data_IF_676078572666
#
_entry.id   IF_676078572666
#
_cell.length_a   1.000
_cell.length_b   1.000
_cell.length_c   1.000
_cell.angle_alpha   90.00
_cell.angle_beta   90.00
_cell.angle_gamma   90.00
#
_symmetry.space_group_name_H-M   'P 1'
#
loop_
_entity.id
_entity.type
_entity.pdbx_description
1 polymer ?
#
# COMPACT_ATOMS: atom_id res chain seq x y z
N UNK A 1 -6.50 -8.82 1.67
CA UNK A 1 -5.34 -7.99 2.46
C UNK A 1 -4.94 -8.59 4.22
N UNK A 2 -6.31 -8.52 5.01
CA UNK A 2 -5.08 -8.44 6.38
C UNK A 2 -5.16 -9.43 7.06
N UNK A 3 -5.28 -10.62 5.80
CA UNK A 3 -4.49 -12.25 5.70
C UNK A 3 -3.03 -12.33 5.61
N UNK A 4 -2.59 -11.05 5.04
CA UNK A 4 -0.90 -10.89 4.99
C UNK A 4 -0.55 -10.52 6.51
N UNK A 5 -0.08 -11.50 6.84
CA UNK A 5 1.05 -10.93 8.10
C UNK A 5 2.33 -9.74 7.84
N UNK A 6 1.55 -8.73 7.64
CA UNK A 6 3.08 -7.76 6.89
C UNK A 6 4.04 -7.32 8.50
N UNK A 7 4.30 -7.98 9.33
CA UNK A 7 4.48 -7.31 11.04
C UNK A 7 5.68 -6.88 10.23
N UNK A 8 6.18 -5.37 10.46
CA UNK A 8 7.47 -4.90 10.27
C UNK A 8 8.37 -4.89 11.15
N UNK A 9 8.22 -5.51 12.41
CA UNK A 9 9.40 -5.91 13.74
C UNK A 9 10.47 -6.55 13.34
N UNK A 10 11.53 -6.17 13.32
CA UNK A 10 12.89 -7.17 13.21
C UNK A 10 12.97 -8.59 13.71
N UNK A 11 12.22 -8.74 14.53
CA UNK A 11 11.75 -10.21 14.77
C UNK A 11 11.38 -11.02 14.69
N UNK A 12 9.99 -10.45 14.07
CA UNK A 12 8.87 -10.97 12.97
C UNK A 12 8.50 -10.94 11.88
N UNK A 13 9.78 -10.22 11.29
CA UNK A 13 9.33 -9.48 9.63
C UNK A 13 9.63 -11.23 8.81
N UNK A 14 8.68 -11.10 7.59
CA UNK A 14 8.79 -12.02 7.21
C UNK A 14 8.37 -11.15 5.37
N UNK A 15 9.57 -11.56 4.66
CA UNK A 15 9.47 -11.12 3.56
C UNK A 15 8.13 -11.81 2.58
N UNK A 16 7.88 -12.87 2.69
CA UNK A 16 7.25 -13.46 2.15
C UNK A 16 5.67 -13.54 2.32
N UNK A 17 5.49 -12.86 3.51
CA UNK A 17 4.12 -11.91 3.91
C UNK A 17 3.90 -10.95 3.34
N UNK A 18 4.81 -10.13 2.57
CA UNK A 18 4.85 -8.58 2.09
C UNK A 18 4.92 -9.16 0.28
N UNK A 19 5.39 -9.84 0.09
CA UNK A 19 5.28 -10.96 -1.48
C UNK A 19 3.87 -11.13 -1.51
N UNK A 20 3.50 -11.68 -0.37
CA UNK A 20 1.81 -12.17 -0.68
C UNK A 20 1.28 -11.30 -1.03
N UNK A 21 1.03 -9.92 -0.03
CA UNK A 21 0.23 -8.86 -0.15
C UNK A 21 -0.16 -7.97 -1.21
N UNK A 22 1.73 -7.95 -2.23
CA UNK A 22 1.85 -7.53 -3.60
C UNK A 22 0.76 -8.01 -4.62
N UNK A 23 0.90 -9.62 -4.41
CA UNK A 23 0.20 -10.35 -5.61
C UNK A 23 -1.35 -10.32 -5.08
N UNK A 24 -2.17 -10.40 -3.52
CA UNK A 24 -3.30 -9.79 -3.46
C UNK A 24 -3.97 -8.25 -3.94
N UNK A 25 -2.69 -7.23 -4.30
CA UNK A 25 -2.91 -6.06 -5.04
C UNK A 25 -2.89 -6.53 -6.22
N UNK A 26 -2.04 -6.97 -6.49
CA UNK A 26 -2.23 -7.40 -8.40
C UNK A 26 -3.41 -8.41 -8.43
N UNK A 27 -3.88 -9.19 -7.75
CA UNK A 27 -5.11 -9.43 -7.57
C UNK A 27 -6.49 -8.82 -8.03
N UNK A 28 -6.44 -7.99 -6.65
CA UNK A 28 -7.61 -7.03 -6.54
C UNK A 28 -7.48 -5.85 -7.41
N UNK A 29 -6.10 -5.57 -7.79
CA UNK A 29 -6.19 -4.06 -8.67
C UNK A 29 -5.81 -4.60 -9.97
N UNK A 30 -6.08 -5.45 -10.70
CA UNK A 30 -5.35 -5.14 -12.12
C UNK A 30 -5.51 -4.36 -13.13
N UNK A 31 -6.11 -3.42 -13.04
CA UNK A 31 -5.59 -2.36 -13.93
C UNK A 31 -4.68 -1.08 -13.71
N UNK A 32 -4.33 -0.72 -12.31
CA UNK A 32 -3.53 -0.30 -11.53
C UNK A 32 -2.23 -0.84 -11.76
N UNK A 33 -2.51 -2.23 -11.55
CA UNK A 33 -0.92 -2.84 -11.54
C UNK A 33 -0.48 -3.26 -13.35
N UNK A 34 -1.27 -2.56 -13.93
CA UNK A 34 -1.24 -2.90 -15.59
C UNK A 34 -0.63 -2.05 -16.09
N UNK A 35 -0.97 -0.53 -15.68
CA UNK A 35 -1.05 0.85 -16.10
C UNK A 35 -0.09 1.30 -15.34
N UNK A 36 0.53 1.47 -14.21
CA UNK A 36 1.19 2.07 -13.22
C UNK A 36 2.81 1.53 -13.85
N UNK A 37 3.89 2.53 -13.54
CA UNK A 37 5.36 2.09 -13.50
C UNK A 37 5.46 2.07 -12.25
N UNK A 38 5.48 0.67 -12.20
CA UNK A 38 6.04 0.37 -10.30
C UNK A 38 7.71 0.48 -10.05
N UNK A 39 7.66 0.79 -8.91
CA UNK A 39 9.03 0.93 -8.51
C UNK A 39 9.23 0.24 -6.89
N UNK A 40 10.06 -0.27 -6.49
CA UNK A 40 9.94 -0.74 -4.81
C UNK A 40 11.63 -0.24 -4.11
N UNK A 41 11.50 0.33 -2.88
CA UNK A 41 12.47 1.03 -2.35
C UNK A 41 12.72 -0.03 -1.16
N UNK A 42 13.98 -0.11 -0.85
CA UNK A 42 14.02 -0.66 0.61
C UNK A 42 13.85 -2.67 0.49
N UNK A 43 13.76 -2.81 1.64
CA UNK A 43 13.16 -4.28 1.69
C UNK A 43 11.51 -4.71 0.77
N UNK A 44 11.06 -3.69 1.19
CA UNK A 44 9.71 -3.54 0.25
C UNK A 44 8.36 -2.63 0.30
N UNK A 45 8.90 -1.30 0.43
CA UNK A 45 8.57 0.24 0.15
C UNK A 45 8.36 0.20 -1.14
N UNK A 46 6.73 0.44 -1.78
CA UNK A 46 6.64 0.30 -3.21
C UNK A 46 5.68 2.31 -3.68
N UNK A 47 6.23 2.18 -4.98
CA UNK A 47 5.48 2.83 -5.72
C UNK A 47 4.67 2.81 -6.99
N UNK A 48 3.54 2.80 -7.11
CA UNK A 48 2.98 2.76 -8.04
C UNK A 48 2.47 4.28 -8.99
N UNK A 49 3.12 4.23 -10.09
CA UNK A 49 3.04 5.93 -11.12
C UNK A 49 2.09 5.60 -11.81
N UNK A 50 0.77 6.18 -12.30
CA UNK A 50 -0.04 6.71 -13.10
C UNK A 50 0.02 8.10 -13.89
N UNK A 51 0.63 7.71 -15.43
CA UNK A 51 0.60 8.93 -16.12
C UNK A 51 -0.70 9.96 -15.74
N UNK A 52 -0.69 11.05 -15.82
CA UNK A 52 -1.75 11.89 -16.14
C UNK A 52 -1.57 12.76 -17.44
N UNK A 53 -2.61 13.30 -17.99
CA UNK A 53 -2.29 14.21 -19.22
C UNK A 53 -1.37 15.34 -19.14
N UNK A 54 -0.89 16.53 -17.97
CA UNK A 54 -0.53 17.21 -17.70
C UNK A 54 1.07 16.29 -16.83
N UNK A 55 1.77 15.56 -17.09
CA UNK A 55 2.89 14.81 -16.87
C UNK A 55 3.84 15.79 -15.78
N UNK A 56 3.97 17.22 -15.93
CA UNK A 56 4.61 18.27 -15.22
C UNK A 56 4.10 18.45 -14.05
N UNK A 57 2.60 17.96 -13.18
CA UNK A 57 1.98 18.03 -11.87
C UNK A 57 1.91 16.91 -11.74
N UNK A 58 2.06 16.95 -10.32
CA UNK A 58 1.64 15.44 -9.58
C UNK A 58 0.79 15.88 -8.08
N UNK A 59 0.17 14.68 -8.03
CA UNK A 59 -0.51 14.02 -6.91
C UNK A 59 0.09 12.66 -6.21
N UNK A 60 0.25 12.92 -4.71
CA UNK A 60 0.37 11.61 -4.15
C UNK A 60 -0.42 11.32 -3.28
N UNK A 61 -1.20 9.89 -3.12
CA UNK A 61 -1.95 9.03 -2.01
C UNK A 61 -0.92 8.25 -1.34
N UNK A 62 -0.58 8.29 0.03
CA UNK A 62 0.30 7.54 0.68
C UNK A 62 -0.35 6.91 2.01
N UNK A 63 -0.01 5.10 2.08
CA UNK A 63 -0.10 4.84 3.18
C UNK A 63 0.97 4.07 3.46
N UNK A 64 0.85 2.86 4.74
CA UNK A 64 1.65 1.94 5.06
C UNK A 64 0.70 0.54 4.85
N UNK A 65 1.65 -0.15 4.61
CA UNK A 65 1.57 -1.94 4.51
C UNK A 65 1.99 -2.75 5.79
N UNK A 66 2.38 -2.53 6.58
CA UNK A 66 2.96 -2.70 7.35
C UNK A 66 2.13 -2.68 8.64
N UNK A 67 2.31 -3.71 9.42
CA UNK A 67 1.56 -3.57 11.03
C UNK A 67 2.44 -3.82 12.23
N UNK A 68 2.05 -3.49 13.39
CA UNK A 68 2.65 -4.02 14.59
C UNK A 68 2.27 -5.70 14.82
N UNK A 69 3.18 -6.42 16.17
CA UNK A 69 2.53 -7.21 16.36
C UNK A 69 1.44 -7.29 17.21
N UNK A 70 0.60 -9.27 16.80
CA UNK A 70 -0.83 -8.93 17.33
C UNK A 70 -0.39 -9.35 18.88
N UNK A 71 -0.38 -8.96 19.87
CA UNK A 71 -0.24 -9.65 20.99
C UNK A 71 -1.75 -9.34 21.80
N UNK A 72 -1.24 -10.09 23.29
CA UNK A 72 -2.80 -10.08 24.23
C UNK A 72 -3.73 -11.24 23.32
N UNK A 73 -4.70 -11.14 23.83
CA UNK A 73 -6.18 -11.97 23.84
C UNK A 73 -6.90 -10.76 22.92
N UNK A 74 -7.00 -11.92 21.73
CA UNK A 74 -8.19 -11.16 20.86
C UNK A 74 -9.47 -12.05 20.57
N UNK A 75 -10.37 -11.07 20.52
CA UNK A 75 -11.85 -11.69 20.31
C UNK A 75 -12.16 -12.76 18.84
N UNK A 76 -11.06 -12.20 17.66
CA UNK A 76 -11.20 -13.17 16.48
C UNK A 76 -9.60 -13.11 16.03
N UNK A 77 -9.18 -14.05 15.50
CA UNK A 77 -8.19 -14.46 14.93
C UNK A 77 -7.52 -12.80 13.92
N UNK A 78 -6.25 -12.17 14.97
CA UNK A 78 -6.01 -10.91 14.29
C UNK A 78 -5.33 -10.96 12.75
N UNK A 79 -4.95 -12.30 12.03
CA UNK A 79 -4.91 -12.16 10.86
C UNK A 79 -5.86 -12.95 10.32
N UNK A 80 -7.04 -13.37 10.48
CA UNK A 80 -8.32 -13.85 10.38
C UNK A 80 -8.98 -13.30 9.21
N UNK A 81 -8.99 -11.83 9.27
CA UNK A 81 -10.32 -10.71 7.89
C UNK A 81 -11.00 -11.90 8.20
N UNK A 82 -11.66 -11.52 9.49
CA UNK A 82 -13.45 -12.19 9.93
C UNK A 82 -14.42 -11.35 9.92
N UNK A 83 -15.37 -11.09 9.27
CA UNK A 83 -16.36 -10.40 9.18
C UNK A 83 -17.27 -10.70 9.64
N UNK A 84 -17.92 -10.36 11.12
CA UNK A 84 -18.72 -10.50 12.06
C UNK A 84 -19.45 -9.10 12.55
N UNK A 85 -20.97 -9.65 12.65
CA UNK A 85 -21.50 -8.22 13.11
C UNK A 85 -21.62 -6.72 12.76
N UNK A 86 -21.18 -7.22 10.97
CA UNK A 86 -21.11 -5.69 10.36
C UNK A 86 -19.88 -5.31 10.03
N UNK A 87 -19.03 -6.08 11.02
CA UNK A 87 -17.44 -5.52 10.98
C UNK A 87 -16.43 -6.09 10.94
N UNK A 88 -15.12 -5.83 10.36
CA UNK A 88 -14.35 -6.58 9.61
C UNK A 88 -13.12 -6.39 11.00
N UNK A 89 -12.85 -7.30 11.15
CA UNK A 89 -11.66 -7.88 12.60
C UNK A 89 -10.74 -8.47 11.94
N UNK A 90 -9.41 -7.64 12.56
CA UNK A 90 -7.96 -8.33 12.72
C UNK A 90 -7.12 -7.15 12.77
N UNK A 91 -5.76 -7.27 12.83
CA UNK A 91 -4.54 -6.14 13.13
C UNK A 91 -4.43 -5.08 11.27
N UNK A 92 -4.28 -4.25 11.43
CA UNK A 92 -4.12 -3.41 10.05
C UNK A 92 -5.75 -3.55 9.54
N UNK A 93 -7.05 -3.36 10.34
CA UNK A 93 -7.99 -2.68 9.47
C UNK A 93 -8.47 -1.36 9.53
N UNK A 94 -7.92 -1.07 10.85
CA UNK A 94 -8.24 0.54 10.57
C UNK A 94 -6.45 1.01 10.39
N UNK A 95 -5.90 1.00 10.84
CA UNK A 95 -3.80 1.00 10.67
C UNK A 95 -3.14 0.14 9.60
N UNK A 96 -3.08 0.04 8.80
CA UNK A 96 -4.17 1.04 7.62
C UNK A 96 -4.04 0.35 6.32
N UNK A 97 -4.22 -0.77 6.58
CA UNK A 97 -4.72 -1.38 5.22
C UNK A 97 -6.19 -1.40 4.69
N UNK A 98 -7.11 -0.91 5.45
CA UNK A 98 -8.02 -0.23 4.95
C UNK A 98 -8.37 1.26 3.96
N UNK A 99 -7.45 2.02 5.03
CA UNK A 99 -6.94 3.22 3.78
C UNK A 99 -6.20 3.01 2.57
N UNK A 100 -4.82 2.14 2.68
CA UNK A 100 -4.92 1.09 1.57
C UNK A 100 -5.40 0.95 0.23
N UNK A 101 -6.29 -0.10 0.89
CA UNK A 101 -7.38 -0.38 -0.48
C UNK A 101 -8.30 0.19 -0.63
N UNK A 102 -8.71 1.25 0.01
CA UNK A 102 -9.72 2.28 -0.31
C UNK A 102 -8.67 3.05 -1.80
N UNK A 103 -7.45 3.46 -1.34
CA UNK A 103 -6.71 4.31 -2.75
C UNK A 103 -6.64 3.41 -3.79
N UNK A 104 -6.26 2.15 -3.43
CA UNK A 104 -5.98 1.14 -4.95
C UNK A 104 -7.79 1.21 -5.57
N UNK A 105 -8.94 0.80 -4.61
CA UNK A 105 -10.26 0.85 -5.20
C UNK A 105 -10.71 2.08 -5.66
N UNK A 106 -10.02 2.98 -5.52
CA UNK A 106 -10.85 4.50 -6.02
C UNK A 106 -10.35 4.41 -7.17
N UNK A 107 -8.81 4.16 -7.61
CA UNK A 107 -7.98 4.19 -8.58
C UNK A 107 -8.13 3.23 -9.51
N UNK A 108 -8.88 1.59 -9.34
CA UNK A 108 -8.98 0.83 -10.08
C UNK A 108 -10.85 1.43 -10.71
N UNK A 109 -11.39 1.81 -10.21
CA UNK A 109 -12.78 2.29 -10.51
C UNK A 109 -12.69 3.05 -11.34
N UNK A 110 -12.14 4.52 -11.27
CA UNK A 110 -11.73 5.28 -12.63
C UNK A 110 -11.15 4.62 -13.81
N UNK A 111 -9.89 3.44 -13.45
CA UNK A 111 -9.55 2.88 -14.44
C UNK A 111 -10.58 1.99 -15.25
N UNK A 112 -11.61 1.66 -14.44
CA UNK A 112 -12.56 0.21 -15.26
C UNK A 112 -13.42 1.77 -15.95
N UNK A 113 -13.77 2.83 -15.64
CA UNK A 113 -14.89 3.67 -15.99
C UNK A 113 -13.70 4.17 -17.39
N UNK A 114 -12.71 4.18 -17.78
CA UNK A 114 -11.92 4.82 -18.88
C UNK A 114 -11.41 6.52 -18.87
N UNK A 115 -11.54 6.72 -17.18
CA UNK A 115 -10.88 7.97 -17.04
C UNK A 115 -9.70 8.19 -17.42
N UNK A 116 -9.43 9.29 -17.73
CA UNK A 116 -8.01 10.07 -17.79
C UNK A 116 -7.57 10.76 -16.78
N UNK A 117 -6.61 10.79 -16.01
CA UNK A 117 -6.05 11.33 -15.10
C UNK A 117 -5.38 12.82 -15.52
N UNK A 118 -5.80 13.85 -15.14
CA UNK A 118 -5.21 15.50 -15.33
C UNK A 118 -3.98 15.69 -15.12
N UNK A 119 -3.14 14.90 -14.05
CA UNK A 119 -2.42 15.18 -13.73
C UNK A 119 -1.73 13.85 -13.20
N UNK A 120 -0.07 13.65 -13.06
CA UNK A 120 0.54 12.11 -12.66
C UNK A 120 -0.24 11.65 -10.91
N UNK A 121 -0.35 10.54 -10.84
CA UNK A 121 -1.35 10.21 -9.66
C UNK A 121 0.20 8.77 -9.27
N UNK A 122 0.90 9.21 -8.03
CA UNK A 122 1.25 8.06 -7.30
C UNK A 122 0.92 7.55 -6.23
N UNK A 123 0.55 6.37 -5.99
CA UNK A 123 0.33 5.46 -4.94
C UNK A 123 1.62 5.19 -3.94
N UNK A 124 2.06 5.21 -2.81
CA UNK A 124 3.44 5.34 -2.38
C UNK A 124 2.53 4.25 -1.31
N UNK A 125 3.12 3.48 -0.71
CA UNK A 125 2.80 2.45 0.41
C UNK A 125 4.37 2.47 1.05
N UNK A 126 4.72 2.69 2.27
CA UNK A 126 5.52 1.91 3.14
C UNK A 126 5.72 0.37 3.71
N UNK A 127 6.80 0.14 4.20
CA UNK A 127 6.86 -1.30 4.36
C UNK A 127 7.14 -1.40 6.00
N UNK A 128 7.75 -0.28 6.53
CA UNK A 128 7.76 -0.68 8.07
C UNK A 128 7.69 0.87 8.52
N UNK A 129 6.58 1.47 8.84
CA UNK A 129 5.98 2.51 8.60
C UNK A 129 5.97 2.45 10.84
N UNK A 130 5.54 1.67 10.77
CA UNK A 130 5.03 1.03 12.39
C UNK A 130 6.28 0.86 13.11
N UNK A 131 7.60 0.77 12.68
CA UNK A 131 8.86 0.78 13.27
C UNK A 131 9.93 1.75 12.97
N UNK A 132 9.37 2.97 12.44
CA UNK A 132 9.99 4.27 12.38
C UNK A 132 11.09 4.18 10.96
N UNK A 133 10.80 2.90 9.91
CA UNK A 133 11.95 2.74 9.01
C UNK A 133 12.41 3.68 8.04
N UNK A 134 13.24 3.16 6.87
CA UNK A 134 13.44 4.17 5.80
C UNK A 134 12.65 4.05 4.48
N UNK A 135 11.62 3.15 4.64
CA UNK A 135 10.57 3.33 3.37
C UNK A 135 10.02 4.57 3.01
N UNK A 136 10.37 4.92 3.23
CA UNK A 136 9.26 6.77 3.05
C UNK A 136 10.75 7.51 2.78
N UNK A 137 12.10 7.75 3.62
CA UNK A 137 13.13 8.31 3.40
C UNK A 137 13.82 8.04 2.06
N UNK A 138 13.68 6.43 1.89
CA UNK A 138 14.20 6.12 0.26
C UNK A 138 13.42 6.91 -0.86
N UNK A 139 11.98 6.88 -1.02
CA UNK A 139 10.82 6.98 -1.31
C UNK A 139 11.06 8.30 -1.91
N UNK A 140 11.55 9.38 -0.24
CA UNK A 140 11.92 10.90 -0.99
C UNK A 140 13.11 11.14 -1.36
N UNK A 141 14.09 10.52 -1.35
CA UNK A 141 15.55 10.81 -1.90
C UNK A 141 15.36 10.45 -3.63
N UNK A 142 14.46 9.47 -4.21
CA UNK A 142 13.90 8.97 -5.60
C UNK A 142 13.33 10.31 -5.70
N UNK A 143 12.65 10.84 -5.40
CA UNK A 143 11.42 12.33 -5.65
C UNK A 143 12.52 13.47 -5.86
N UNK A 144 13.15 13.66 -5.15
CA UNK A 144 14.87 14.33 -5.21
C UNK A 144 15.38 14.11 -6.12
N UNK A 145 16.18 12.65 -6.46
CA UNK A 145 16.85 13.07 -7.80
C UNK A 145 16.14 12.69 -8.71
N UNK A 146 14.84 12.76 -9.19
CA UNK A 146 13.93 12.59 -10.33
C UNK A 146 13.45 13.96 -10.21
N UNK A 147 13.22 15.23 -9.50
CA UNK A 147 13.24 16.49 -9.28
C UNK A 147 11.80 16.46 -9.48
N UNK A 148 10.95 15.42 -8.96
CA UNK A 148 9.61 14.98 -8.61
C UNK A 148 8.80 15.97 -7.34
N UNK A 149 7.98 16.85 -7.20
CA UNK A 149 7.38 17.48 -6.55
C UNK A 149 5.48 17.28 -6.28
N UNK A 150 5.36 17.67 -5.44
CA UNK A 150 4.13 17.76 -5.19
C UNK A 150 3.38 19.01 -4.35
#
# INVERSE_FOLDING_TARGET
>A
MIRCKTVSEKNDFKPEEFLKLRKVIAELFPLVTQKAEFTVFGDDAYLYKLKGKDETRNVMVMSHHDVVEATGDWQEKPFGGVIKDGKLWGRGTVDTKTPLFAEFSAIEELLLEGFEFPVNVYLFSSHNEETGGDGAVLALDYFNKNHITF
#
